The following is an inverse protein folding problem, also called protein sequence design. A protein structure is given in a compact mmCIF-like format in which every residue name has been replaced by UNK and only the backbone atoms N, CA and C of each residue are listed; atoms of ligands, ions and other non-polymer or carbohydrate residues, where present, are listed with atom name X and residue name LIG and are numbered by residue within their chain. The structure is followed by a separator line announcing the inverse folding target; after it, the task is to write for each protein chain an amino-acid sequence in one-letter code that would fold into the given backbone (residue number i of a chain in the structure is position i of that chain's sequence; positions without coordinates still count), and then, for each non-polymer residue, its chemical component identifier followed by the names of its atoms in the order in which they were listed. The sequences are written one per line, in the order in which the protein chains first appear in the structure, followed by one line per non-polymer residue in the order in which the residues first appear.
data_IF_929339104895
#
_entry.id   IF_929339104895
#
_cell.length_a   1.000
_cell.length_b   1.000
_cell.length_c   1.000
_cell.angle_alpha   90.00
_cell.angle_beta   90.00
_cell.angle_gamma   90.00
#
_symmetry.space_group_name_H-M   'P 1'
#
loop_
_entity.id
_entity.type
_entity.pdbx_description
1 polymer ?
#
# COMPACT_ATOMS: atom_id res chain seq x y z
N UNK A 1 -1.58 -5.24 -0.54
CA UNK A 1 -1.52 -5.39 -2.14
C UNK A 1 -2.92 -5.63 -3.03
N UNK A 2 -2.88 -6.03 -4.29
CA UNK A 2 -3.75 -6.13 -4.95
C UNK A 2 -3.62 -6.82 -6.03
N UNK A 3 -4.44 -7.62 -6.78
CA UNK A 3 -4.03 -8.35 -7.97
C UNK A 3 -4.82 -7.87 -9.32
N UNK A 4 -5.09 -6.55 -9.56
CA UNK A 4 -5.10 -5.84 -10.41
C UNK A 4 -4.16 -4.84 -10.98
N UNK A 5 -3.99 -4.10 -11.88
CA UNK A 5 -3.19 -2.88 -12.67
C UNK A 5 -3.91 -1.13 -11.94
N UNK A 6 -3.51 -1.05 -11.50
CA UNK A 6 -3.70 0.26 -11.33
C UNK A 6 -4.05 1.30 -9.84
N UNK A 7 -4.58 2.30 -9.96
CA UNK A 7 -4.45 2.71 -8.22
C UNK A 7 -5.34 2.49 -7.52
N UNK A 8 -5.71 1.04 -7.03
CA UNK A 8 -6.41 0.40 -5.99
C UNK A 8 -6.39 1.30 -4.73
N UNK A 9 -5.63 2.13 -4.61
CA UNK A 9 -5.31 2.92 -3.17
C UNK A 9 -4.46 2.12 -1.87
N UNK A 10 -3.55 1.33 -2.96
CA UNK A 10 -2.69 0.65 -1.97
C UNK A 10 -1.35 1.43 -1.30
N UNK A 11 -0.98 2.84 -1.38
CA UNK A 11 -0.14 3.67 -0.48
C UNK A 11 -1.05 4.48 0.50
N UNK A 12 -1.84 4.64 0.19
CA UNK A 12 -2.45 5.44 1.17
C UNK A 12 -2.97 4.59 1.99
N UNK A 13 -3.63 3.17 2.02
CA UNK A 13 -3.72 2.18 2.91
C UNK A 13 -2.97 2.11 3.75
N UNK A 14 -1.55 1.77 2.88
CA UNK A 14 0.10 1.26 3.45
C UNK A 14 0.35 2.42 4.74
N UNK A 15 0.34 3.56 4.27
CA UNK A 15 0.29 4.58 5.16
C UNK A 15 -0.96 5.05 6.26
N UNK A 16 -1.99 4.66 6.30
CA UNK A 16 -2.96 4.80 7.29
C UNK A 16 -2.53 3.57 8.34
N UNK A 17 -2.22 2.27 7.87
CA UNK A 17 -1.91 1.26 9.04
C UNK A 17 -0.85 1.11 9.65
N UNK A 18 0.43 1.76 8.43
CA UNK A 18 1.46 2.18 9.93
C UNK A 18 1.52 3.01 10.38
N UNK A 19 0.42 4.40 10.08
CA UNK A 19 0.36 5.08 11.00
C UNK A 19 -0.06 4.86 12.71
N UNK A 20 -1.88 4.61 12.38
CA UNK A 20 -2.19 3.27 13.19
C UNK A 20 -1.76 2.40 14.09
N UNK A 21 -0.66 1.85 13.65
CA UNK A 21 0.05 0.79 14.19
C UNK A 21 0.77 1.17 14.78
N UNK A 22 1.28 2.48 14.57
CA UNK A 22 2.67 3.18 14.86
C UNK A 22 2.51 3.91 16.58
N UNK A 23 1.00 4.29 16.01
CA UNK A 23 -0.16 4.76 17.36
C UNK A 23 -0.26 3.94 18.57
N UNK A 24 -0.49 3.16 18.58
CA UNK A 24 -0.81 1.45 19.34
C UNK A 24 0.72 1.14 19.84
N UNK A 25 2.15 2.11 19.70
CA UNK A 25 3.14 1.74 20.11
C UNK A 25 4.14 0.74 19.92
N UNK A 26 3.80 0.13 18.64
CA UNK A 26 4.52 -1.13 17.68
C UNK A 26 5.75 -0.05 16.85
N UNK A 27 6.97 -0.59 16.75
CA UNK A 27 8.17 0.04 16.03
C UNK A 27 7.62 -0.55 14.31
N UNK A 28 7.31 0.16 13.88
CA UNK A 28 6.61 -0.56 12.59
C UNK A 28 7.57 -0.16 11.42
N UNK A 29 7.84 -0.48 10.08
CA UNK A 29 8.80 -0.30 8.77
C UNK A 29 7.74 -0.35 8.10
N UNK A 30 8.07 -0.12 7.06
CA UNK A 30 7.54 -0.08 5.36
C UNK A 30 8.57 -0.47 4.63
N UNK A 31 8.42 -1.48 3.93
CA UNK A 31 9.10 -2.22 3.21
C UNK A 31 8.62 -2.54 1.63
N UNK A 32 9.32 -1.09 0.89
CA UNK A 32 8.34 -1.30 -0.87
C UNK A 32 10.20 -1.80 -1.74
N UNK A 33 9.60 -1.62 -3.14
CA UNK A 33 10.12 -2.31 -3.55
C UNK A 33 11.56 -1.56 -4.50
N UNK A 34 11.05 -0.35 -4.56
CA UNK A 34 11.72 0.71 -4.80
C UNK A 34 11.10 0.42 -6.45
N UNK A 35 10.09 0.59 -7.17
CA UNK A 35 10.17 1.01 -7.94
C UNK A 35 10.30 1.90 -9.15
N UNK A 36 10.92 1.67 -10.38
CA UNK A 36 11.52 2.87 -10.69
C UNK A 36 12.58 3.69 -9.67
N UNK A 37 12.94 3.18 -8.87
CA UNK A 37 14.14 3.93 -8.23
C UNK A 37 15.42 3.74 -8.99
N UNK A 38 15.91 4.77 -9.23
CA UNK A 38 17.58 4.88 -9.70
C UNK A 38 18.96 4.70 -8.87
N UNK A 39 18.35 4.34 -7.43
CA UNK A 39 19.06 3.35 -6.55
C UNK A 39 19.39 2.04 -7.06
N UNK A 40 20.70 1.28 -6.58
CA UNK A 40 20.86 -0.07 -6.25
C UNK A 40 21.54 -0.41 -5.07
N UNK A 41 21.21 -1.48 -5.07
CA UNK A 41 22.02 -1.97 -3.61
C UNK A 41 21.13 -3.35 -3.50
N UNK A 42 21.08 -3.63 -2.20
CA UNK A 42 20.28 -4.81 -1.57
C UNK A 42 19.53 -4.10 -0.72
N UNK A 43 20.04 -3.36 -0.03
CA UNK A 43 18.78 -2.38 0.84
C UNK A 43 19.17 -0.85 0.99
N UNK A 44 18.23 -0.34 0.64
CA UNK A 44 17.97 1.55 0.40
C UNK A 44 17.39 2.30 1.72
N UNK A 45 18.06 2.55 2.65
CA UNK A 45 16.96 3.82 3.54
C UNK A 45 16.59 4.86 2.95
N UNK A 46 15.48 4.86 2.36
CA UNK A 46 14.48 6.16 1.73
C UNK A 46 14.43 7.28 3.40
N UNK A 47 13.93 6.50 4.29
CA UNK A 47 14.04 7.19 5.77
C UNK A 47 14.33 6.59 7.02
N UNK A 48 14.64 6.94 8.18
CA UNK A 48 14.89 6.28 9.61
C UNK A 48 13.20 6.88 10.31
N UNK A 49 12.85 7.55 9.58
CA UNK A 49 11.69 7.62 10.66
C UNK A 49 11.76 9.36 10.95
N UNK A 50 13.06 10.15 10.83
CA UNK A 50 13.01 10.88 11.08
C UNK A 50 13.92 11.94 10.36
N UNK A 51 14.76 11.40 9.55
CA UNK A 51 15.60 11.87 8.08
C UNK A 51 14.94 11.16 6.68
N UNK A 52 14.97 11.79 5.87
CA UNK A 52 15.10 11.49 4.41
C UNK A 52 16.96 11.80 4.03
N UNK A 53 16.69 10.47 3.60
CA UNK A 53 18.31 9.92 3.02
C UNK A 53 18.14 9.75 1.42
N UNK A 54 17.08 9.95 0.93
CA UNK A 54 16.70 9.48 -0.64
C UNK A 54 16.17 10.86 -1.17
N UNK A 55 15.78 10.94 -2.50
CA UNK A 55 14.99 11.95 -2.88
C UNK A 55 14.13 10.96 -3.86
N UNK A 56 13.15 11.72 -4.68
CA UNK A 56 11.99 10.81 -5.44
C UNK A 56 12.57 10.53 -6.67
N UNK A 57 13.72 10.70 -6.92
CA UNK A 57 14.44 9.89 -8.29
C UNK A 57 15.28 8.45 -7.41
N UNK A 58 15.88 8.95 -6.45
CA UNK A 58 16.76 7.82 -6.22
C UNK A 58 15.96 6.66 -5.14
N UNK A 59 14.98 7.07 -4.57
CA UNK A 59 13.79 6.01 -4.01
C UNK A 59 12.67 5.70 -4.94
N UNK A 60 12.33 6.38 -6.18
CA UNK A 60 11.10 6.08 -6.31
C UNK A 60 9.69 7.28 -5.75
N UNK A 61 9.21 7.49 -6.91
CA UNK A 61 7.43 8.08 -6.21
C UNK A 61 7.15 7.72 -5.19
N UNK A 62 6.77 6.37 -5.24
CA UNK A 62 6.04 5.97 -4.30
C UNK A 62 6.06 5.70 -2.69
N UNK A 63 7.89 5.06 -2.54
CA UNK A 63 8.68 4.85 -1.44
C UNK A 63 9.09 6.50 -0.89
N UNK A 64 9.44 7.16 -1.53
CA UNK A 64 9.62 8.86 -1.17
C UNK A 64 8.50 9.37 -0.20
N UNK A 65 7.17 9.40 -1.37
CA UNK A 65 6.11 9.63 -0.99
C UNK A 65 5.69 9.25 0.68
N UNK A 66 5.56 7.76 0.92
CA UNK A 66 5.56 7.32 2.10
C UNK A 66 6.33 7.97 3.28
N UNK A 67 7.90 7.55 2.75
CA UNK A 67 8.87 8.36 3.63
C UNK A 67 8.28 9.30 4.01
N UNK A 68 8.45 10.59 3.12
CA UNK A 68 7.27 12.33 3.55
C UNK A 68 5.88 12.36 4.27
N UNK A 69 5.26 11.59 4.38
CA UNK A 69 4.24 11.59 4.84
C UNK A 69 3.95 10.54 6.01
N UNK A 70 5.03 9.44 6.42
CA UNK A 70 5.30 9.03 7.67
C UNK A 70 6.47 9.35 8.55
N UNK A 71 6.47 10.15 9.06
CA UNK A 71 7.24 10.83 10.19
C UNK A 71 7.01 9.43 11.45
N UNK A 72 8.10 9.15 12.32
CA UNK A 72 8.35 7.48 13.10
C UNK A 72 8.00 6.62 12.72
N UNK A 73 8.28 6.59 11.29
CA UNK A 73 8.16 5.31 10.55
C UNK A 73 9.22 4.94 9.23
N UNK A 74 10.28 4.32 9.45
CA UNK A 74 11.72 4.06 8.47
C UNK A 74 10.55 3.32 7.41
N UNK A 75 11.35 3.40 6.47
CA UNK A 75 10.87 3.41 4.92
C UNK A 75 12.11 2.77 4.24
N UNK A 76 12.17 1.86 3.36
CA UNK A 76 13.18 0.79 3.09
C UNK A 76 12.78 0.34 1.79
N UNK A 77 13.96 0.50 0.76
CA UNK A 77 13.53 -0.04 -0.51
C UNK A 77 14.77 -1.02 -0.52
N UNK A 78 14.01 -2.21 -1.64
CA UNK A 78 14.83 -3.43 -2.06
C UNK A 78 14.22 -4.45 -2.47
N UNK A 79 14.67 -5.34 -3.58
CA UNK A 79 13.88 -5.91 -4.70
C UNK A 79 13.85 -7.06 -3.72
N UNK A 80 14.92 -7.54 -2.66
CA UNK A 80 14.29 -8.67 -1.88
C UNK A 80 13.62 -7.89 -0.64
N UNK A 81 12.64 -8.70 -0.26
CA UNK A 81 12.58 -7.94 1.27
C UNK A 81 12.44 -8.90 2.30
N UNK A 82 12.73 -10.35 2.09
CA UNK A 82 13.63 -10.42 3.15
C UNK A 82 14.76 -10.07 3.37
N UNK A 83 15.68 -9.56 2.87
CA UNK A 83 17.13 -8.87 3.52
C UNK A 83 16.88 -7.53 4.11
N UNK A 84 15.69 -6.80 3.29
CA UNK A 84 15.06 -5.14 3.82
C UNK A 84 14.33 -5.39 5.11
N UNK A 85 13.92 -6.86 5.33
CA UNK A 85 13.26 -7.18 6.71
C UNK A 85 14.12 -7.39 7.74
N UNK A 86 14.88 -8.10 7.20
CA UNK A 86 15.96 -8.69 8.36
C UNK A 86 17.11 -6.85 8.72
N UNK A 87 17.38 -6.23 8.14
CA UNK A 87 17.84 -4.96 8.06
C UNK A 87 16.93 -4.09 9.10
N UNK A 88 15.58 -4.40 9.19
CA UNK A 88 14.41 -3.52 9.77
C UNK A 88 14.41 -4.02 11.19
N UNK A 89 14.55 -5.40 11.27
CA UNK A 89 14.73 -5.92 12.84
C UNK A 89 16.28 -5.58 13.60
N UNK A 90 17.13 -5.71 12.61
CA UNK A 90 18.41 -5.47 13.22
C UNK A 90 18.66 -4.20 13.65
N UNK A 91 18.53 -2.97 12.71
CA UNK A 91 19.30 -1.66 12.44
C UNK A 91 17.31 -0.65 13.72
N UNK A 92 15.87 -0.95 13.42
CA UNK A 92 14.74 -0.38 13.83
C UNK A 92 14.36 -1.02 14.66
N UNK A 93 14.95 -2.12 15.01
CA UNK A 93 13.92 -3.21 16.10
C UNK A 93 12.28 -3.39 15.69
N UNK A 94 12.34 -3.61 14.53
CA UNK A 94 11.02 -3.60 13.84
C UNK A 94 10.37 -4.98 14.23
N UNK A 95 8.84 -4.47 15.27
CA UNK A 95 8.07 -5.71 15.22
C UNK A 95 7.01 -5.73 14.42
N UNK A 96 6.62 -4.59 13.22
CA UNK A 96 6.09 -5.32 12.53
C UNK A 96 6.41 -4.57 11.24
N UNK A 97 6.28 -5.36 10.12
CA UNK A 97 6.68 -4.71 8.64
C UNK A 97 5.71 -4.99 7.62
N UNK A 98 5.55 -3.84 7.23
CA UNK A 98 3.87 -3.40 5.89
C UNK A 98 4.85 -3.29 4.81
N UNK A 99 4.56 -4.99 4.02
CA UNK A 99 5.33 -4.94 2.72
C UNK A 99 4.15 -4.06 1.95
N UNK A 100 4.21 -2.71 0.98
CA UNK A 100 3.58 -2.24 0.18
C UNK A 100 4.11 -2.59 -1.09
N UNK A 101 2.78 -3.18 -1.82
CA UNK A 101 2.49 -3.74 -3.16
C UNK A 101 3.42 -4.99 -3.21
N UNK A 102 3.35 -5.91 -1.72
CA UNK A 102 4.07 -6.84 -1.29
C UNK A 102 3.08 -8.72 -1.81
N UNK A 103 1.73 -8.61 -2.88
CA UNK A 103 0.82 -9.57 -2.50
C UNK A 103 0.89 -10.56 -3.48
N UNK A 104 2.34 -10.08 -5.15
CA UNK A 104 2.86 -10.99 -5.88
C UNK A 104 4.25 -11.24 -5.13
N UNK A 105 4.88 -11.07 -3.99
CA UNK A 105 6.00 -11.51 -3.67
C UNK A 105 6.20 -12.80 -2.54
N UNK A 106 5.78 -13.76 -3.21
CA UNK A 106 5.37 -15.19 -2.49
C UNK A 106 6.85 -15.83 -2.20
N UNK A 107 7.73 -15.22 -2.02
CA UNK A 107 9.25 -15.96 -1.34
C UNK A 107 9.21 -15.16 0.36
N UNK A 108 8.37 -14.60 0.52
CA UNK A 108 8.40 -13.95 1.81
C UNK A 108 7.17 -14.31 2.51
N UNK A 109 7.46 -15.29 3.62
CA UNK A 109 6.04 -15.78 4.23
C UNK A 109 5.73 -14.56 5.23
N UNK A 110 4.25 -14.19 5.25
CA UNK A 110 3.49 -13.13 5.76
C UNK A 110 2.43 -13.82 6.90
N UNK A 111 2.46 -13.03 7.96
CA UNK A 111 1.02 -13.30 9.13
C UNK A 111 -0.37 -12.46 8.12
N UNK A 112 -0.13 -11.88 7.80
CA UNK A 112 -1.46 -11.34 7.33
C UNK A 112 -1.48 -11.07 5.66
N UNK A 113 -1.75 -11.40 4.73
CA UNK A 113 -2.41 -10.49 3.49
C UNK A 113 -3.51 -9.74 3.50
N UNK A 114 -3.70 -8.60 2.93
CA UNK A 114 -4.54 -7.52 2.84
C UNK A 114 -4.93 -7.69 0.98
N UNK A 115 -5.59 -7.73 0.72
CA UNK A 115 -5.97 -7.61 -0.27
C UNK A 115 -6.91 -6.20 -0.74
N UNK A 116 -6.16 -5.40 -1.59
CA UNK A 116 -7.04 -4.35 -1.83
C UNK A 116 -8.04 -4.42 -3.14
N UNK A 117 -9.37 -4.42 -3.08
CA UNK A 117 -10.19 -4.56 -4.21
C UNK A 117 -10.72 -3.00 -4.46
N UNK A 118 -10.59 -2.46 -5.31
CA UNK A 118 -11.02 -1.09 -6.05
C UNK A 118 -12.35 -1.11 -6.57
N UNK A 119 -13.79 -1.11 -6.06
CA UNK A 119 -14.76 -1.22 -5.64
C UNK A 119 -15.61 -0.38 -7.47
N UNK A 120 -14.89 0.50 -7.97
CA UNK A 120 -15.12 0.94 -9.51
C UNK A 120 -14.81 0.18 -9.94
N UNK A 121 -13.84 -0.73 -10.63
CA UNK A 121 -13.07 -1.22 -11.54
C UNK A 121 -12.88 -2.55 -11.33
N UNK A 122 -13.32 -3.36 -9.60
CA UNK A 122 -13.52 -4.69 -9.27
C UNK A 122 -12.05 -5.72 -9.46
N UNK A 123 -12.26 -6.61 -10.95
CA UNK A 123 -11.84 -7.19 -11.75
C UNK A 123 -11.58 -6.92 -13.16
N UNK A 124 -12.25 -5.50 -13.48
CA UNK A 124 -11.43 -5.12 -15.02
C UNK A 124 -12.48 -5.94 -15.30
N UNK A 125 -12.10 -6.39 -17.02
CA UNK A 125 -12.58 -7.17 -17.73
C UNK A 125 -12.46 -8.61 -17.60
N UNK A 126 -11.97 -9.07 -16.62
CA UNK A 126 -11.60 -10.39 -16.14
C UNK A 126 -10.61 -11.52 -16.50
N UNK A 127 -9.88 -10.62 -17.58
CA UNK A 127 -8.57 -11.18 -18.19
C UNK A 127 -7.14 -10.78 -18.04
N UNK A 128 -6.14 -11.90 -17.55
CA UNK A 128 -4.59 -11.47 -17.36
C UNK A 128 -3.97 -10.55 -18.16
N UNK A 129 -2.97 -9.65 -17.76
CA UNK A 129 -2.21 -8.91 -18.74
C UNK A 129 -1.62 -9.79 -19.70
N UNK A 130 -1.55 -9.25 -21.07
CA UNK A 130 -1.29 -7.72 -21.31
C UNK A 130 -3.18 -7.49 -21.93
N UNK A 131 -3.69 -8.79 -21.92
CA UNK A 131 -5.55 -8.40 -22.89
C UNK A 131 -6.71 -7.94 -21.29
N UNK A 132 -5.80 -7.98 -20.24
CA UNK A 132 -6.72 -7.16 -19.09
C UNK A 132 -6.30 -6.46 -18.43
N UNK A 133 -6.86 -6.45 -16.98
CA UNK A 133 -5.59 -5.52 -15.45
C UNK A 133 -5.73 -6.61 -14.84
N UNK A 134 -5.88 -7.75 -15.01
CA UNK A 134 -5.34 -8.76 -14.39
C UNK A 134 -3.92 -8.63 -14.19
N UNK A 135 -3.18 -8.85 -12.53
CA UNK A 135 -1.78 -9.03 -12.23
C UNK A 135 -1.79 -10.32 -12.07
N UNK A 136 -2.53 -11.18 -11.46
CA UNK A 136 -2.55 -12.58 -11.07
C UNK A 136 -4.61 -13.23 -11.60
N UNK A 137 -4.74 -14.46 -11.60
CA UNK A 137 -6.27 -15.02 -11.73
C UNK A 137 -7.05 -14.34 -10.37
N UNK A 138 -8.60 -13.96 -9.98
CA UNK A 138 -9.17 -13.97 -9.27
C UNK A 138 -9.46 -14.67 -8.52
N UNK A 139 -9.30 -16.17 -8.41
CA UNK A 139 -8.65 -17.42 -7.34
C UNK A 139 -8.07 -17.41 -6.42
N UNK A 140 -6.81 -16.43 -6.77
CA UNK A 140 -5.82 -16.02 -5.82
C UNK A 140 -6.36 -15.03 -4.65
N UNK A 141 -7.48 -14.49 -4.90
CA UNK A 141 -8.40 -13.94 -3.38
C UNK A 141 -8.60 -15.02 -2.27
N UNK A 142 -8.57 -16.27 -2.77
CA UNK A 142 -7.99 -17.52 -1.73
C UNK A 142 -6.87 -17.06 -0.47
N UNK A 143 -5.85 -16.53 -0.84
CA UNK A 143 -4.98 -16.51 0.20
C UNK A 143 -5.27 -14.89 1.14
N UNK A 144 -6.12 -13.84 1.08
CA UNK A 144 -6.33 -12.81 1.71
C UNK A 144 -7.12 -13.22 3.01
N UNK A 145 -6.74 -12.73 3.57
CA UNK A 145 -6.97 -12.75 5.08
C UNK A 145 -8.08 -11.93 5.11
N UNK A 146 -7.66 -10.77 4.94
CA UNK A 146 -8.34 -9.79 4.71
C UNK A 146 -8.57 -8.98 3.21
N UNK A 147 -9.91 -8.34 2.61
CA UNK A 147 -10.21 -8.03 1.14
C UNK A 147 -11.30 -6.83 1.92
N UNK A 148 -10.41 -5.61 1.42
CA UNK A 148 -10.59 -4.26 1.86
C UNK A 148 -10.86 -3.50 0.35
N UNK A 149 -11.82 -3.14 0.04
CA UNK A 149 -13.17 -2.69 -0.81
C UNK A 149 -12.56 -1.23 -0.82
N UNK A 150 -12.16 -0.75 -1.75
CA UNK A 150 -11.90 0.41 -1.55
C UNK A 150 -12.14 1.51 -2.06
N UNK A 151 -13.18 2.34 -2.16
CA UNK A 151 -13.74 4.24 -3.20
C UNK A 151 -15.12 3.48 -3.26
N UNK A 152 -15.81 3.12 -2.47
CA UNK A 152 -17.36 2.40 -2.22
C UNK A 152 -18.07 3.49 -2.56
N UNK A 153 -17.62 4.70 -1.85
CA UNK A 153 -18.37 6.14 -2.27
C UNK A 153 -17.98 6.53 -3.91
N UNK A 154 -17.36 5.91 -4.78
CA UNK A 154 -17.73 6.40 -5.91
C UNK A 154 -18.28 4.99 -6.69
N UNK A 155 -18.40 3.88 -6.38
CA UNK A 155 -18.75 2.85 -7.33
C UNK A 155 -20.04 3.04 -7.80
N UNK A 156 -20.58 3.82 -8.67
CA UNK A 156 -21.77 4.24 -8.89
C UNK A 156 -22.11 2.64 -9.43
N UNK A 157 -23.43 2.18 -9.57
CA UNK A 157 -23.84 1.47 -10.65
C UNK A 157 -23.22 -0.20 -10.15
N UNK A 158 -22.09 -0.19 -9.56
CA UNK A 158 -21.46 -1.51 -8.84
C UNK A 158 -22.48 -2.12 -7.90
N UNK A 159 -22.95 -3.43 -8.18
CA UNK A 159 -23.49 -3.87 -6.38
C UNK A 159 -22.43 -4.34 -5.20
N UNK A 160 -22.28 -3.76 -4.24
CA UNK A 160 -21.43 -4.06 -3.54
C UNK A 160 -21.72 -5.72 -2.92
N UNK A 161 -22.64 -5.94 -2.89
CA UNK A 161 -23.28 -7.72 -2.76
C UNK A 161 -22.78 -8.47 -3.91
N UNK A 162 -22.40 -7.64 -4.95
CA UNK A 162 -21.91 -8.86 -6.11
C UNK A 162 -20.64 -9.00 -5.96
N UNK A 163 -19.95 -7.89 -5.73
CA UNK A 163 -18.91 -8.14 -5.43
C UNK A 163 -18.06 -8.65 -4.16
N UNK A 164 -18.86 -8.49 -2.83
CA UNK A 164 -18.64 -9.55 -1.48
C UNK A 164 -18.85 -11.40 -1.99
N UNK A 165 -19.86 -11.38 -2.75
CA UNK A 165 -20.49 -12.56 -3.45
C UNK A 165 -19.49 -13.30 -4.27
N UNK A 166 -18.58 -12.11 -5.31
CA UNK A 166 -17.33 -13.29 -6.31
C UNK A 166 -16.55 -13.34 -5.37
N UNK A 167 -15.80 -12.57 -4.21
CA UNK A 167 -14.92 -12.97 -2.98
C UNK A 167 -15.13 -13.97 -2.50
N UNK A 168 -16.63 -14.41 -1.41
CA UNK A 168 -16.72 -15.66 -0.89
C UNK A 168 -16.73 -16.72 -1.87
N UNK A 169 -16.92 -16.78 -3.11
CA UNK A 169 -17.02 -17.91 -4.36
C UNK A 169 -15.44 -18.44 -3.67
N UNK A 170 -14.47 -17.21 -3.56
CA UNK A 170 -13.10 -17.75 -3.88
C UNK A 170 -12.46 -17.73 -2.35
N UNK A 171 -12.82 -16.85 -1.19
CA UNK A 171 -12.50 -16.97 -0.10
C UNK A 171 -13.82 -17.00 0.94
N UNK A 172 -14.12 -17.84 1.71
CA UNK A 172 -15.33 -17.88 2.45
C UNK A 172 -14.73 -16.95 4.02
N UNK A 173 -13.74 -17.24 3.69
CA UNK A 173 -12.65 -16.71 5.41
C UNK A 173 -12.43 -15.92 5.29
N UNK A 174 -12.18 -14.93 4.23
CA UNK A 174 -11.27 -13.81 4.38
C UNK A 174 -12.39 -12.51 5.01
N UNK A 175 -11.92 -11.76 5.83
CA UNK A 175 -12.73 -10.69 6.88
C UNK A 175 -12.64 -9.56 5.08
N UNK A 176 -13.65 -8.99 5.08
CA UNK A 176 -14.69 -7.92 3.88
C UNK A 176 -14.70 -6.96 4.72
N UNK A 177 -14.00 -5.39 4.46
CA UNK A 177 -14.06 -4.44 4.61
C UNK A 177 -14.46 -3.43 3.91
N UNK A 178 -14.78 -2.08 3.78
CA UNK A 178 -14.96 -1.55 3.17
C UNK A 178 -14.39 0.04 3.33
N UNK A 179 -13.95 0.71 2.71
CA UNK A 179 -13.23 1.80 2.93
C UNK A 179 -13.51 3.37 1.91
N UNK A 180 -13.67 4.43 1.80
CA UNK A 180 -14.06 5.52 1.32
C UNK A 180 -12.99 6.25 1.07
N UNK A 181 -13.48 7.15 -0.29
CA UNK A 181 -12.60 7.85 -0.52
C UNK A 181 -12.70 9.68 0.04
N UNK A 182 -12.67 10.16 1.14
CA UNK A 182 -12.63 11.44 2.08
C UNK A 182 -11.69 12.64 1.94
N UNK A 183 -11.58 13.13 0.54
CA UNK A 183 -11.32 14.29 0.70
C UNK A 183 -11.62 15.03 2.11
N UNK A 184 -9.91 16.16 2.96
CA UNK A 184 -10.38 16.71 4.26
C UNK A 184 -10.10 18.38 3.73
N UNK A 185 -9.51 18.35 2.66
CA UNK A 185 -8.79 19.87 2.84
C UNK A 185 -8.84 20.17 1.14
N UNK A 186 -8.50 21.78 0.32
CA UNK A 186 -8.25 21.87 -0.16
C UNK A 186 -6.72 22.57 -0.27
N UNK A 187 -5.33 22.61 -0.71
CA UNK A 187 -4.69 23.03 -0.63
C UNK A 187 -4.13 24.00 -1.87
N UNK A 188 -3.73 25.20 -2.07
CA UNK A 188 -3.34 25.94 -2.61
C UNK A 188 -2.21 25.32 -3.47
N UNK A 189 -1.76 25.00 -5.06
CA UNK A 189 -0.65 24.30 -5.70
C UNK A 189 0.46 24.57 -5.59
N UNK A 190 0.60 26.11 -5.26
CA UNK A 190 2.36 27.08 -4.84
C UNK A 190 2.57 26.55 -3.45
N UNK A 191 1.51 26.47 -2.20
CA UNK A 191 1.99 26.28 -1.13
C UNK A 191 2.14 24.62 -0.85
N UNK A 192 1.25 23.48 -1.72
CA UNK A 192 1.83 22.13 -1.88
C UNK A 192 2.72 21.88 -2.05
N UNK A 193 4.17 22.73 -2.95
CA UNK A 193 5.44 22.37 -3.43
C UNK A 193 6.37 22.84 -2.40
N UNK A 194 5.57 24.23 -1.49
CA UNK A 194 6.33 24.27 -0.92
C UNK A 194 6.54 23.96 1.12
N UNK A 195 5.34 23.52 1.13
CA UNK A 195 4.98 22.63 2.78
C UNK A 195 3.64 21.20 1.96
N UNK A 196 4.14 20.57 2.74
CA UNK A 196 3.36 19.21 2.57
C UNK A 196 2.41 18.92 3.85
N UNK A 197 2.84 19.85 4.94
CA UNK A 197 2.05 19.77 6.07
C UNK A 197 0.92 21.09 6.19
N UNK A 198 0.84 21.43 4.86
CA UNK A 198 0.31 22.74 4.53
C UNK A 198 -0.90 23.06 4.81
N UNK A 199 -1.22 24.17 5.64
CA UNK A 199 -2.92 24.68 6.27
C UNK A 199 -3.51 24.66 5.00
N UNK A 200 -4.61 23.77 4.40
CA UNK A 200 -5.56 23.51 3.51
C UNK A 200 -6.81 24.29 4.19
N UNK A 201 -7.71 24.50 3.72
CA UNK A 201 -9.01 25.06 3.61
C UNK A 201 -9.76 23.80 3.92
N UNK A 202 -10.30 23.16 5.03
CA UNK A 202 -10.92 22.16 5.46
C UNK A 202 -12.44 22.51 4.06
N UNK A 203 -12.95 21.09 4.28
CA UNK A 203 -14.01 20.96 3.40
C UNK A 203 -14.96 20.53 4.34
#
# INVERSE_FOLDING_TARGET
GNITVGGTGKTPTAQYLAASIRDMGYRVVILNRGYRAKWRGDVGIVSDGQKLYMDATEAGDEAFMLAKHLPEVPVLIGAERSLTGQYAIEHFGAEVAILDDGYQHWQLARDMDILLVDAVNVFGNGYMLPRGTLREPVSHIERADVCLLTKVDQAVGVSREHIKNTIRKYNEKALIMESIHQPRRFVDLKDWHRDISGEGVDI
#
